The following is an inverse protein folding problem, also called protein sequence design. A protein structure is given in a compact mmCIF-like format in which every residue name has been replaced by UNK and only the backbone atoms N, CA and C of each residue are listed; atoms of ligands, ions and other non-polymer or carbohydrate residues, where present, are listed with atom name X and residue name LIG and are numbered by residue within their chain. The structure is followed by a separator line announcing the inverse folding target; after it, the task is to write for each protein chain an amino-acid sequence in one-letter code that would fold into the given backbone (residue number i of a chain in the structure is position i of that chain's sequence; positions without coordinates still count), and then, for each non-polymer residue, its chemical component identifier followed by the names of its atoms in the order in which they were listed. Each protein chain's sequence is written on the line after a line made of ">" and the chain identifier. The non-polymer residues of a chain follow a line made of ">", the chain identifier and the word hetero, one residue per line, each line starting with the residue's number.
data_IF_043815498869
#
_entry.id   IF_043815498869
#
_cell.length_a   1.000
_cell.length_b   1.000
_cell.length_c   1.000
_cell.angle_alpha   90.00
_cell.angle_beta   90.00
_cell.angle_gamma   90.00
#
_symmetry.space_group_name_H-M   'P 1'
#
loop_
_entity.id
_entity.type
_entity.pdbx_description
1 polymer ?
#
# COMPACT_ATOMS: atom_id res chain seq x y z
N UNK A 1 36.98 40.82 -36.16
CA UNK A 1 37.26 40.21 -35.17
C UNK A 1 36.16 39.77 -34.24
N UNK A 2 36.18 38.29 -34.44
CA UNK A 2 34.38 37.77 -34.22
C UNK A 2 34.67 36.80 -32.56
N UNK A 3 34.41 37.24 -31.62
CA UNK A 3 34.43 36.97 -30.05
C UNK A 3 33.39 35.68 -29.80
N UNK A 4 33.61 34.53 -30.36
CA UNK A 4 32.58 33.48 -29.97
C UNK A 4 32.70 33.46 -28.55
N UNK A 5 31.92 32.89 -27.51
CA UNK A 5 31.81 32.99 -25.98
C UNK A 5 32.49 31.20 -26.11
N UNK A 6 32.64 31.24 -24.77
CA UNK A 6 33.36 29.47 -24.85
C UNK A 6 31.96 28.90 -24.48
N UNK A 7 31.60 27.83 -24.85
CA UNK A 7 30.86 26.75 -24.84
C UNK A 7 31.05 25.78 -23.40
N UNK A 8 30.40 26.14 -22.37
CA UNK A 8 30.87 25.59 -21.22
C UNK A 8 30.84 23.77 -21.44
N UNK A 9 31.38 23.41 -21.29
CA UNK A 9 31.10 21.76 -21.40
C UNK A 9 30.75 21.37 -19.91
N UNK A 10 29.70 20.90 -20.00
CA UNK A 10 28.88 19.97 -18.97
C UNK A 10 29.77 18.89 -18.12
N UNK A 11 31.00 19.04 -17.38
CA UNK A 11 32.10 18.15 -16.91
C UNK A 11 30.80 17.10 -16.03
N UNK A 12 31.30 15.91 -16.72
CA UNK A 12 30.45 15.01 -16.43
C UNK A 12 30.99 14.60 -15.07
N UNK A 13 30.71 14.68 -13.68
CA UNK A 13 30.90 14.44 -12.79
C UNK A 13 30.82 12.48 -12.55
N UNK A 14 31.73 11.90 -12.34
CA UNK A 14 32.40 10.33 -11.92
C UNK A 14 31.00 10.17 -10.83
N UNK A 15 30.29 9.33 -10.94
CA UNK A 15 29.07 8.62 -10.04
C UNK A 15 30.17 8.59 -8.98
N UNK A 16 29.44 8.90 -7.86
CA UNK A 16 30.46 9.77 -6.38
C UNK A 16 30.34 8.19 -5.52
N UNK A 17 30.95 7.60 -4.48
CA UNK A 17 30.75 6.05 -4.31
C UNK A 17 29.18 5.94 -3.42
N UNK A 18 28.75 6.97 -2.99
CA UNK A 18 27.11 7.45 -2.52
C UNK A 18 25.67 6.55 -3.43
N UNK A 19 26.04 7.25 -4.60
CA UNK A 19 25.70 6.58 -5.97
C UNK A 19 25.29 4.94 -5.95
N UNK A 20 26.22 4.52 -6.20
CA UNK A 20 26.58 3.11 -6.11
C UNK A 20 25.78 2.58 -4.80
N UNK A 21 25.80 2.58 -3.79
CA UNK A 21 25.62 2.41 -2.39
C UNK A 21 23.94 2.45 -2.42
N UNK A 22 23.54 3.63 -2.98
CA UNK A 22 21.90 3.77 -3.05
C UNK A 22 21.83 2.66 -4.13
N UNK A 23 22.20 2.67 -5.24
CA UNK A 23 21.92 1.98 -5.78
C UNK A 23 21.94 0.06 -5.53
N UNK A 24 22.69 -0.11 -4.57
CA UNK A 24 23.18 -1.70 -4.01
C UNK A 24 21.89 -1.81 -3.27
N UNK A 25 21.76 -0.80 -2.34
CA UNK A 25 20.65 -0.65 -1.25
C UNK A 25 19.40 -1.25 -1.87
N UNK A 26 18.99 -0.13 -2.75
CA UNK A 26 17.57 -1.18 -3.81
C UNK A 26 17.72 -1.77 -4.31
N UNK A 27 18.71 -2.16 -4.71
CA UNK A 27 18.95 -4.05 -5.26
C UNK A 27 18.43 -4.83 -4.14
N UNK A 28 19.04 -4.78 -3.25
CA UNK A 28 18.94 -5.79 -1.95
C UNK A 28 17.61 -5.47 -1.42
N UNK A 29 17.43 -4.48 -1.14
CA UNK A 29 15.74 -4.30 -1.19
C UNK A 29 14.74 -4.65 -2.15
N UNK A 30 14.76 -4.48 -3.05
CA UNK A 30 13.63 -5.25 -4.36
C UNK A 30 13.93 -7.05 -4.45
N UNK A 31 15.28 -7.37 -4.21
CA UNK A 31 15.74 -8.91 -4.25
C UNK A 31 14.75 -9.38 -2.80
N UNK A 32 15.02 -8.39 -1.54
CA UNK A 32 14.24 -9.05 -0.79
C UNK A 32 12.72 -9.24 -0.64
N UNK A 33 11.92 -7.60 -1.25
CA UNK A 33 10.68 -8.01 -1.39
C UNK A 33 10.41 -8.69 -2.43
N UNK A 34 10.95 -9.33 -3.59
CA UNK A 34 10.34 -9.99 -4.76
C UNK A 34 10.51 -11.69 -3.94
N UNK A 35 11.54 -11.64 -3.24
CA UNK A 35 11.71 -13.04 -2.16
C UNK A 35 10.44 -13.64 -1.80
N UNK A 36 10.31 -12.30 -0.40
CA UNK A 36 9.06 -12.33 0.27
C UNK A 36 7.44 -12.45 -0.53
N UNK A 37 7.40 -11.38 -1.72
CA UNK A 37 6.50 -12.29 -2.99
C UNK A 37 6.18 -13.40 -3.16
N UNK A 38 7.47 -14.27 -3.87
CA UNK A 38 7.18 -15.00 -4.27
C UNK A 38 6.62 -16.03 -3.11
N UNK A 39 7.15 -15.67 -2.02
CA UNK A 39 6.86 -16.93 -0.06
C UNK A 39 5.72 -16.60 -0.17
N UNK A 40 5.10 -15.84 -0.19
CA UNK A 40 3.91 -14.92 0.21
C UNK A 40 2.82 -15.88 -1.34
N UNK A 41 3.31 -15.67 -2.60
CA UNK A 41 2.51 -16.17 -3.35
C UNK A 41 2.19 -17.97 -3.34
N UNK A 42 3.63 -17.97 -2.82
CA UNK A 42 3.82 -19.85 -2.64
C UNK A 42 2.44 -20.28 -1.42
N UNK A 43 2.70 -19.91 -0.34
CA UNK A 43 2.15 -19.96 0.71
C UNK A 43 0.40 -19.52 0.19
N UNK A 44 0.02 -18.27 -0.28
CA UNK A 44 -1.46 -18.25 -0.52
C UNK A 44 -2.14 -19.36 -1.35
N UNK A 45 -1.09 -20.28 -2.05
CA UNK A 45 -1.82 -21.27 -3.36
C UNK A 45 -2.07 -22.49 -1.81
N UNK A 46 -0.89 -22.75 -1.11
CA UNK A 46 -1.21 -23.46 -0.41
C UNK A 46 -2.29 -23.60 0.48
N UNK A 47 -2.63 -22.25 1.13
CA UNK A 47 -4.20 -22.04 2.01
C UNK A 47 -5.14 -22.06 1.13
N UNK A 48 -5.04 -21.81 0.22
CA UNK A 48 -6.23 -21.48 -0.70
C UNK A 48 -7.17 -22.85 -1.13
N UNK A 49 -5.76 -24.05 -1.73
CA UNK A 49 -5.78 -25.30 -1.68
C UNK A 49 -6.69 -26.03 -0.68
N UNK A 50 -6.27 -25.76 0.63
CA UNK A 50 -6.25 -26.36 1.78
C UNK A 50 -7.86 -26.45 2.05
N UNK A 51 -8.31 -27.92 2.60
CA UNK A 51 -9.61 -28.07 2.30
C UNK A 51 -9.88 -27.72 4.50
N UNK A 52 -9.32 -27.97 5.25
CA UNK A 52 -9.59 -27.91 6.51
C UNK A 52 -8.91 -26.57 7.12
N UNK A 53 -9.56 -26.32 8.54
CA UNK A 53 -9.63 -24.82 8.76
C UNK A 53 -7.51 -25.01 9.31
N UNK A 54 -7.09 -23.81 9.38
CA UNK A 54 -5.89 -23.49 9.33
C UNK A 54 -5.64 -22.87 11.00
N UNK A 55 -6.04 -21.90 11.17
CA UNK A 55 -6.37 -21.03 12.10
C UNK A 55 -7.53 -21.07 12.67
N UNK A 56 -7.01 -21.36 14.18
CA UNK A 56 -8.32 -21.44 15.80
C UNK A 56 -9.39 -20.55 14.77
N UNK A 57 -9.53 -19.12 14.28
CA UNK A 57 -10.21 -18.70 14.11
C UNK A 57 -11.17 -18.70 13.19
N UNK A 58 -10.96 -19.45 12.02
CA UNK A 58 -11.77 -20.22 11.22
C UNK A 58 -13.23 -20.76 11.67
N UNK A 59 -13.14 -21.77 12.50
CA UNK A 59 -14.29 -22.15 12.92
C UNK A 59 -15.75 -21.79 13.61
N UNK A 60 -15.49 -20.54 14.24
CA UNK A 60 -15.99 -19.66 14.84
C UNK A 60 -17.08 -19.20 13.94
N UNK A 61 -16.05 -18.33 12.49
CA UNK A 61 -16.40 -17.29 10.84
C UNK A 61 -17.50 -18.62 10.47
N UNK A 62 -16.68 -19.52 10.16
CA UNK A 62 -17.52 -20.68 8.99
C UNK A 62 -18.87 -21.00 9.88
N UNK A 63 -19.01 -21.16 11.70
CA UNK A 63 -20.46 -21.31 11.94
C UNK A 63 -20.83 -20.15 11.41
N UNK A 64 -20.71 -19.40 11.74
CA UNK A 64 -21.76 -18.02 11.79
C UNK A 64 -21.98 -17.41 10.42
N UNK A 65 -21.45 -17.65 9.42
CA UNK A 65 -21.30 -18.06 7.95
C UNK A 65 -22.54 -18.76 7.62
N UNK A 66 -22.48 -20.42 8.33
CA UNK A 66 -23.63 -21.13 7.76
C UNK A 66 -24.71 -20.50 8.60
N UNK A 67 -25.11 -20.08 9.74
CA UNK A 67 -25.97 -19.35 10.02
C UNK A 67 -26.39 -18.37 8.98
N UNK A 68 -25.86 -17.44 9.07
CA UNK A 68 -26.33 -16.72 7.31
C UNK A 68 -26.79 -17.20 6.36
N UNK A 69 -25.98 -18.07 6.00
CA UNK A 69 -26.63 -19.07 4.97
C UNK A 69 -27.75 -19.83 4.77
N UNK A 70 -28.13 -20.01 5.82
CA UNK A 70 -29.10 -21.06 6.23
C UNK A 70 -30.28 -19.91 6.61
N UNK A 71 -30.32 -19.04 5.96
CA UNK A 71 -31.73 -17.78 6.30
C UNK A 71 -31.45 -16.98 7.71
N UNK A 72 -30.47 -17.02 8.70
CA UNK A 72 -30.34 -16.38 9.70
C UNK A 72 -29.95 -15.26 9.17
N UNK A 73 -30.72 -14.00 10.13
CA UNK A 73 -30.29 -12.30 9.79
C UNK A 73 -29.02 -12.26 11.09
N UNK A 74 -28.44 -10.89 10.40
CA UNK A 74 -27.12 -10.63 11.23
C UNK A 74 -27.62 -10.26 12.81
N UNK A 75 -29.06 -10.05 12.91
CA UNK A 75 -29.99 -9.28 14.46
C UNK A 75 -30.08 -10.70 15.07
N UNK A 76 -30.13 -11.69 14.84
CA UNK A 76 -29.80 -13.32 15.68
C UNK A 76 -28.58 -13.78 15.25
N UNK A 77 -27.95 -13.42 14.52
CA UNK A 77 -26.07 -13.59 14.93
C UNK A 77 -25.78 -12.66 16.03
N UNK A 78 -25.86 -11.30 16.06
CA UNK A 78 -25.86 -10.44 17.07
C UNK A 78 -26.66 -10.28 18.07
N UNK A 79 -27.19 -11.39 18.41
CA UNK A 79 -28.43 -10.96 19.81
C UNK A 79 -28.12 -11.91 20.76
N UNK A 80 -28.82 -11.36 21.76
CA UNK A 80 -28.64 -12.13 22.94
C UNK A 80 -28.61 -13.63 23.29
N UNK A 81 -27.44 -14.14 23.33
CA UNK A 81 -26.94 -15.35 23.88
C UNK A 81 -27.67 -16.50 24.33
N UNK A 82 -29.08 -16.15 24.92
CA UNK A 82 -29.67 -16.99 25.96
C UNK A 82 -30.91 -17.44 24.88
N UNK A 83 -30.98 -16.98 23.40
CA UNK A 83 -31.60 -17.55 22.46
C UNK A 83 -30.51 -17.74 21.42
N UNK A 84 -31.01 -19.07 20.74
CA UNK A 84 -30.51 -19.77 19.60
C UNK A 84 -30.05 -18.72 18.47
N UNK A 85 -28.94 -18.85 17.83
CA UNK A 85 -27.68 -19.97 17.78
C UNK A 85 -26.74 -20.04 18.87
N UNK A 86 -26.96 -19.41 19.92
CA UNK A 86 -25.94 -19.08 21.14
C UNK A 86 -24.39 -19.16 20.26
N UNK A 87 -24.38 -17.98 19.74
CA UNK A 87 -23.03 -18.41 19.23
C UNK A 87 -22.45 -16.79 19.62
N UNK A 88 -21.07 -16.83 20.25
CA UNK A 88 -20.45 -15.43 20.45
C UNK A 88 -19.89 -14.93 18.88
N UNK A 89 -20.40 -13.71 18.72
CA UNK A 89 -19.60 -13.44 17.51
C UNK A 89 -18.78 -11.82 17.64
N UNK A 90 -17.19 -12.22 18.07
CA UNK A 90 -16.01 -11.39 18.10
C UNK A 90 -15.77 -10.24 16.79
N UNK A 91 -16.12 -10.22 15.75
CA UNK A 91 -15.66 -9.58 14.93
C UNK A 91 -16.66 -8.78 14.23
N UNK A 92 -16.74 -7.00 13.57
CA UNK A 92 -17.62 -6.77 13.07
C UNK A 92 -18.42 -7.37 11.27
N UNK A 93 -19.13 -6.70 11.08
CA UNK A 93 -20.15 -7.60 10.31
C UNK A 93 -20.09 -7.82 8.98
N UNK A 94 -18.99 -6.95 8.86
CA UNK A 94 -18.53 -6.50 7.07
C UNK A 94 -17.92 -8.12 6.40
N UNK A 95 -16.80 -8.44 7.25
CA UNK A 95 -16.15 -9.61 7.40
C UNK A 95 -17.01 -10.58 6.56
N UNK A 96 -18.28 -10.82 7.75
CA UNK A 96 -18.90 -11.89 7.58
C UNK A 96 -19.77 -11.97 6.69
N UNK A 97 -20.20 -10.65 6.03
CA UNK A 97 -21.17 -10.31 4.71
C UNK A 97 -20.44 -10.99 3.36
N UNK A 98 -19.41 -10.09 3.56
CA UNK A 98 -18.26 -10.48 2.21
C UNK A 98 -18.19 -12.02 2.47
N UNK A 99 -17.86 -12.72 3.04
CA UNK A 99 -17.23 -14.23 2.74
C UNK A 99 -18.43 -14.50 2.79
N UNK A 100 -20.00 -14.34 3.16
CA UNK A 100 -21.16 -14.85 2.73
C UNK A 100 -21.23 -14.63 1.19
N UNK A 101 -21.43 -13.60 0.37
CA UNK A 101 -20.87 -13.28 -1.31
C UNK A 101 -20.25 -13.97 -1.43
N UNK A 102 -19.09 -14.14 -1.38
CA UNK A 102 -17.87 -14.64 -2.12
C UNK A 102 -18.36 -16.48 -2.04
N UNK A 103 -19.28 -16.64 -0.98
CA UNK A 103 -19.53 -18.59 -0.22
C UNK A 103 -20.31 -18.76 -1.63
N UNK A 104 -21.38 -17.50 -2.09
CA UNK A 104 -22.30 -17.76 -2.54
C UNK A 104 -21.70 -18.29 -4.25
N UNK A 105 -20.51 -17.50 -4.70
CA UNK A 105 -19.44 -17.37 -6.29
C UNK A 105 -18.58 -19.00 -5.85
N UNK A 106 -18.37 -19.20 -4.94
CA UNK A 106 -17.12 -20.46 -4.74
C UNK A 106 -18.37 -21.61 -4.33
N UNK A 107 -19.22 -22.14 -4.52
CA UNK A 107 -20.32 -23.32 -5.11
C UNK A 107 -20.62 -23.59 -3.31
N UNK A 108 -20.47 -22.43 -2.44
CA UNK A 108 -20.72 -22.05 -0.81
C UNK A 108 -19.56 -22.92 0.13
N UNK A 109 -18.56 -23.12 -0.45
CA UNK A 109 -17.63 -23.14 -0.07
C UNK A 109 -16.88 -21.58 1.29
N UNK A 110 -17.50 -22.05 2.15
CA UNK A 110 -17.22 -20.49 3.25
C UNK A 110 -15.95 -20.47 4.03
N UNK A 111 -14.61 -21.52 3.89
CA UNK A 111 -13.49 -21.41 4.24
C UNK A 111 -12.47 -20.53 3.06
N UNK A 112 -12.72 -21.53 1.73
CA UNK A 112 -12.45 -20.71 0.94
C UNK A 112 -12.45 -19.06 0.30
N UNK A 113 -13.84 -19.34 0.68
CA UNK A 113 -14.34 -17.72 0.40
C UNK A 113 -13.88 -16.91 1.43
N UNK A 114 -13.74 -17.18 2.89
CA UNK A 114 -12.82 -16.70 4.07
C UNK A 114 -11.47 -16.17 3.80
N UNK A 115 -10.90 -17.21 3.20
CA UNK A 115 -9.86 -16.62 2.60
C UNK A 115 -9.08 -15.97 1.52
N UNK A 116 -10.23 -16.03 0.27
CA UNK A 116 -10.34 -15.20 -0.60
C UNK A 116 -11.02 -13.76 -0.38
N UNK A 117 -11.55 -13.37 0.46
CA UNK A 117 -11.92 -11.87 1.02
C UNK A 117 -10.81 -11.32 1.98
N UNK A 118 -9.68 -12.11 2.70
CA UNK A 118 -8.62 -11.94 3.47
C UNK A 118 -7.77 -11.51 1.95
N UNK A 119 -7.31 -12.59 1.40
CA UNK A 119 -6.26 -12.13 0.36
C UNK A 119 -6.82 -11.03 -0.68
N UNK A 120 -8.05 -10.82 -1.03
CA UNK A 120 -8.10 -9.61 -1.73
C UNK A 120 -8.16 -8.12 -0.78
N UNK A 121 -8.09 -8.57 0.24
CA UNK A 121 -8.27 -7.03 1.29
C UNK A 121 -6.90 -6.85 1.29
N UNK A 122 -5.83 -7.98 1.24
CA UNK A 122 -4.38 -7.28 1.57
C UNK A 122 -3.85 -7.19 0.73
N UNK A 123 -4.78 -7.32 -0.69
CA UNK A 123 -4.11 -7.26 -2.08
C UNK A 123 -4.29 -5.28 -2.38
N UNK A 124 -5.74 -5.17 -1.72
CA UNK A 124 -6.16 -3.78 -1.70
C UNK A 124 -5.87 -3.25 -0.87
N UNK A 125 -5.29 -3.27 0.18
CA UNK A 125 -4.05 -2.47 1.17
C UNK A 125 -3.17 -2.16 0.50
N UNK A 126 -2.22 -2.82 -0.29
CA UNK A 126 -0.86 -2.76 -0.60
C UNK A 126 -1.01 -1.67 -2.21
N UNK A 127 -2.40 -1.94 -2.93
CA UNK A 127 -2.64 -0.71 -4.09
C UNK A 127 -2.77 0.38 -3.23
N UNK A 128 -3.52 0.43 -2.23
CA UNK A 128 -3.73 2.19 -1.41
C UNK A 128 -2.85 2.38 -0.81
N UNK A 129 -1.89 1.46 -0.50
CA UNK A 129 -0.05 1.98 0.32
C UNK A 129 0.32 2.53 -0.63
N UNK A 130 0.47 2.34 -2.17
CA UNK A 130 1.03 2.17 -3.21
C UNK A 130 0.48 3.61 -3.98
N UNK A 131 -0.70 3.80 -3.78
CA UNK A 131 -1.63 5.47 -3.83
C UNK A 131 -0.79 6.45 -3.22
N UNK A 132 -1.31 6.48 -2.16
CA UNK A 132 -0.56 7.01 -0.66
C UNK A 132 0.91 7.38 -1.21
N UNK A 133 1.46 6.38 -1.30
CA UNK A 133 2.94 7.56 -1.55
C UNK A 133 3.28 7.65 -2.71
N UNK A 134 2.60 7.57 -3.80
CA UNK A 134 2.79 8.34 -4.96
C UNK A 134 2.17 9.48 -4.75
N UNK A 135 1.16 9.75 -3.64
CA UNK A 135 0.75 11.28 -3.58
C UNK A 135 1.23 11.68 -3.45
N UNK A 136 1.75 11.38 -1.80
CA UNK A 136 3.01 11.87 -1.14
C UNK A 136 4.67 12.12 -1.85
N UNK A 137 4.67 11.73 -2.67
CA UNK A 137 5.44 11.74 -3.96
C UNK A 137 5.87 13.06 -4.62
N UNK A 138 4.58 12.99 -5.14
CA UNK A 138 4.01 14.81 -5.99
C UNK A 138 3.90 15.63 -5.38
N UNK A 139 3.25 15.61 -3.85
CA UNK A 139 3.46 16.76 -3.31
C UNK A 139 4.61 17.55 -3.03
N UNK A 140 5.26 16.20 -2.66
CA UNK A 140 6.74 16.75 -1.87
C UNK A 140 7.68 17.39 -3.18
N UNK A 141 7.16 16.79 -4.05
CA UNK A 141 8.46 17.78 -5.64
C UNK A 141 7.77 18.96 -5.79
N UNK A 142 5.94 19.61 -5.58
CA UNK A 142 5.47 20.48 -5.54
C UNK A 142 6.12 21.67 -4.72
N UNK A 143 6.41 20.87 -3.50
CA UNK A 143 6.66 21.89 -2.26
C UNK A 143 8.55 22.26 -2.48
N UNK A 144 9.02 21.47 -3.52
CA UNK A 144 10.28 21.21 -3.60
C UNK A 144 10.46 22.58 -4.91
N UNK A 145 9.80 22.53 -5.82
CA UNK A 145 10.00 23.41 -7.05
C UNK A 145 9.60 24.70 -6.60
N UNK A 146 8.41 24.69 -5.96
CA UNK A 146 8.57 26.60 -5.31
C UNK A 146 9.03 26.67 -4.20
N UNK A 147 9.81 26.12 -3.38
CA UNK A 147 10.86 26.74 -2.33
C UNK A 147 12.07 26.99 -3.22
N UNK A 148 12.50 26.73 -4.27
CA UNK A 148 13.20 26.78 -5.33
C UNK A 148 12.82 27.87 -6.09
N UNK A 149 11.75 28.14 -6.60
CA UNK A 149 11.88 29.37 -7.07
C UNK A 149 11.91 30.88 -6.20
N UNK A 150 10.78 30.31 -5.18
CA UNK A 150 10.92 31.88 -4.14
C UNK A 150 12.58 32.40 -3.95
N UNK A 151 13.57 30.74 -3.56
CA UNK A 151 14.73 31.47 -3.08
C UNK A 151 15.39 32.34 -4.45
N UNK A 152 15.32 31.75 -5.66
CA UNK A 152 15.87 32.20 -6.73
C UNK A 152 15.37 33.84 -6.70
N UNK A 153 14.29 34.27 -6.50
CA UNK A 153 13.82 35.41 -6.56
C UNK A 153 14.53 36.89 -5.69
N UNK A 154 14.07 35.97 -3.87
CA UNK A 154 14.96 36.41 -3.12
C UNK A 154 16.59 37.13 -3.41
N UNK A 155 17.04 35.91 -4.16
CA UNK A 155 18.60 36.37 -4.79
C UNK A 155 18.89 37.22 -5.57
N UNK A 156 17.84 36.96 -6.30
CA UNK A 156 18.13 38.33 -7.47
C UNK A 156 18.28 39.08 -7.05
N UNK A 157 16.41 39.82 -6.30
CA UNK A 157 16.53 40.80 -5.36
C UNK A 157 17.44 41.36 -4.96
N UNK A 158 17.87 40.79 -4.09
CA UNK A 158 19.12 41.30 -3.23
C UNK A 158 20.33 41.84 -3.64
N UNK A 159 20.72 40.80 -4.90
CA UNK A 159 21.87 41.27 -5.51
C UNK A 159 21.80 42.22 -6.87
N UNK A 160 20.64 42.88 -7.22
CA UNK A 160 20.24 43.90 -7.67
C UNK A 160 20.23 44.98 -6.72
N UNK A 161 19.99 45.04 -5.61
CA UNK A 161 19.98 46.20 -4.33
C UNK A 161 21.62 46.60 -4.15
N UNK A 162 22.53 45.80 -3.92
CA UNK A 162 23.73 45.67 -3.64
C UNK A 162 24.20 46.61 -4.64
N UNK A 163 24.58 46.07 -6.40
CA UNK A 163 24.83 46.52 -7.68
C UNK A 163 24.56 48.09 -7.62
N UNK A 164 23.42 48.83 -6.87
CA UNK A 164 22.90 49.89 -6.88
C UNK A 164 23.94 50.93 -6.10
N UNK A 165 24.44 50.04 -5.01
CA UNK A 165 25.19 50.98 -4.01
C UNK A 165 26.54 51.20 -4.50
N UNK A 166 27.12 50.55 -5.10
CA UNK A 166 28.30 50.27 -5.17
C UNK A 166 29.17 51.15 -6.70
N UNK A 167 27.59 51.85 -7.29
CA UNK A 167 27.53 52.81 -8.62
C UNK A 167 27.29 54.44 -7.89
N UNK A 168 26.76 54.98 -6.77
CA UNK A 168 27.25 55.80 -5.96
C UNK A 168 28.29 56.30 -5.41
#
# INVERSE_FOLDING_TARGET
>A
MSHSPPVVRRRWLPATPLQFAELAAALVLAALVGLHGLFFVRHAVQVLGYPFPLDYGEGPLLAQVAVLRAGGSLSQLYGPIDQPPHLVVNYPPVYLLCTLLVSSLTGGNALLAGRLVSLGSALACVVALGRLVEEQRTKNKEQRTGNLGTKNKEQRTGNLGTKNKEQR
#
